data_IF_724546229747
#
_entry.id   IF_724546229747
#
_cell.length_a   1.000
_cell.length_b   1.000
_cell.length_c   1.000
_cell.angle_alpha   90.00
_cell.angle_beta   90.00
_cell.angle_gamma   90.00
#
_symmetry.space_group_name_H-M   'P 1'
#
loop_
_entity.id
_entity.type
_entity.pdbx_description
1 polymer ?
#
# COMPACT_ATOMS: atom_id res chain seq x y z
N UNK A 1 5.77 70.37 6.46
CA UNK A 1 5.46 70.06 5.54
C UNK A 1 5.55 68.92 4.52
N UNK A 2 5.79 67.94 4.11
CA UNK A 2 6.15 67.16 3.51
C UNK A 2 5.08 67.72 2.10
N UNK A 3 5.60 68.10 1.02
CA UNK A 3 5.05 68.25 -0.61
C UNK A 3 5.54 67.09 -1.01
N UNK A 4 3.86 66.44 -0.90
CA UNK A 4 3.36 65.41 -2.06
C UNK A 4 3.45 65.43 -3.31
N UNK A 5 4.57 65.34 -3.92
CA UNK A 5 4.69 65.60 -5.58
C UNK A 5 3.82 64.53 -6.13
N UNK A 6 3.44 65.26 -7.27
CA UNK A 6 2.47 64.63 -7.66
C UNK A 6 2.69 63.22 -8.76
N UNK A 7 4.10 63.21 -9.21
CA UNK A 7 4.38 61.90 -9.31
C UNK A 7 4.77 60.67 -8.41
N UNK A 8 5.04 61.08 -6.79
CA UNK A 8 4.87 60.30 -5.72
C UNK A 8 3.89 59.62 -4.97
N UNK A 9 2.29 60.79 -5.45
CA UNK A 9 1.05 60.07 -5.48
C UNK A 9 0.50 59.03 -6.46
N UNK A 10 1.01 59.36 -7.65
CA UNK A 10 0.54 58.39 -8.92
C UNK A 10 1.18 56.87 -8.48
N UNK A 11 2.52 57.03 -8.06
CA UNK A 11 3.79 55.81 -8.02
C UNK A 11 2.74 54.49 -6.70
N UNK A 12 2.68 55.84 -5.68
CA UNK A 12 1.85 55.45 -4.28
C UNK A 12 0.66 54.41 -4.64
N UNK A 13 -0.44 55.40 -5.62
CA UNK A 13 -1.53 54.79 -5.84
C UNK A 13 -1.35 53.38 -6.49
N UNK A 14 -0.41 53.65 -8.09
CA UNK A 14 -0.37 52.26 -8.85
C UNK A 14 0.09 51.18 -7.62
N UNK A 15 1.20 51.43 -6.61
CA UNK A 15 1.65 50.15 -5.21
C UNK A 15 0.07 49.95 -4.78
N UNK A 16 -0.90 50.74 -4.51
CA UNK A 16 -1.68 50.23 -3.89
C UNK A 16 -2.49 49.62 -4.56
N UNK A 17 -2.88 49.87 -5.80
CA UNK A 17 -3.91 48.93 -6.85
C UNK A 17 -3.16 47.74 -7.01
N UNK A 18 -1.78 47.71 -6.79
CA UNK A 18 -0.70 46.02 -7.05
C UNK A 18 -0.66 45.44 -5.50
N UNK A 19 -1.19 45.84 -5.11
CA UNK A 19 -1.13 45.63 -3.21
C UNK A 19 -2.33 44.10 -3.44
N UNK A 20 -3.15 43.91 -3.64
CA UNK A 20 -4.39 42.77 -3.70
C UNK A 20 -3.89 41.68 -4.12
N UNK A 21 -3.15 42.37 -5.80
CA UNK A 21 -2.81 41.50 -6.73
C UNK A 21 -1.36 40.50 -5.83
N UNK A 22 -0.51 41.58 -5.19
CA UNK A 22 0.98 41.27 -4.45
C UNK A 22 0.44 40.16 -3.24
N UNK A 23 -0.41 40.06 -2.35
CA UNK A 23 -0.68 39.60 -1.35
C UNK A 23 -1.34 38.48 -1.73
N UNK A 24 -2.59 37.98 -2.93
CA UNK A 24 -2.33 36.94 -3.49
C UNK A 24 -1.59 35.98 -4.02
N UNK A 25 -0.62 36.55 -4.47
CA UNK A 25 0.83 36.13 -5.39
C UNK A 25 1.25 35.60 -3.59
N UNK A 26 1.40 36.18 -2.66
CA UNK A 26 1.81 35.62 -1.49
C UNK A 26 1.11 34.68 -1.05
N UNK A 27 -0.01 34.53 -0.89
CA UNK A 27 -0.90 33.67 -0.32
C UNK A 27 -0.90 32.47 -0.72
N UNK A 28 -0.97 32.52 -2.50
CA UNK A 28 -0.86 31.19 -3.10
C UNK A 28 0.52 30.89 -2.66
N UNK A 29 2.16 31.45 -2.48
CA UNK A 29 2.76 30.96 -2.85
C UNK A 29 2.93 29.96 -1.19
N UNK A 30 2.52 30.88 -0.19
CA UNK A 30 2.28 30.01 1.16
C UNK A 30 1.49 28.94 0.73
N UNK A 31 0.04 29.02 0.25
CA UNK A 31 -0.55 27.33 -0.11
C UNK A 31 0.41 26.67 -0.57
N UNK A 32 1.04 27.02 -1.75
CA UNK A 32 2.14 26.13 -2.59
C UNK A 32 3.24 25.74 -1.49
N UNK A 33 3.34 26.02 -1.24
CA UNK A 33 4.75 25.00 0.02
C UNK A 33 4.12 24.55 1.14
N UNK A 34 2.90 25.52 1.32
CA UNK A 34 2.70 24.00 2.35
C UNK A 34 2.09 22.58 2.28
N UNK A 35 1.36 22.97 0.82
CA UNK A 35 0.62 21.90 -0.21
C UNK A 35 2.38 21.25 -0.54
N UNK A 36 3.20 21.44 -0.59
CA UNK A 36 4.57 20.75 -0.76
C UNK A 36 5.28 19.96 0.08
N UNK A 37 5.15 20.74 1.45
CA UNK A 37 5.28 20.21 2.58
C UNK A 37 4.22 19.21 3.04
N UNK A 38 3.36 19.36 3.10
CA UNK A 38 2.27 17.94 3.14
C UNK A 38 2.79 16.52 2.23
N UNK A 39 2.78 17.38 1.00
CA UNK A 39 3.21 16.02 0.10
C UNK A 39 4.65 15.35 0.57
N UNK A 40 5.31 15.98 0.67
CA UNK A 40 6.73 15.69 1.31
C UNK A 40 6.73 14.96 2.39
N UNK A 41 5.76 15.08 3.36
CA UNK A 41 5.85 14.29 4.91
C UNK A 41 4.61 13.46 4.56
N UNK A 42 3.78 13.54 3.39
CA UNK A 42 3.12 12.17 3.09
C UNK A 42 4.17 11.03 2.61
N UNK A 43 4.77 11.49 1.47
CA UNK A 43 5.67 10.36 0.66
C UNK A 43 7.01 9.95 1.70
N UNK A 44 7.32 10.76 3.17
CA UNK A 44 8.03 10.18 3.99
C UNK A 44 7.52 9.19 4.92
N UNK A 45 6.54 9.56 5.04
CA UNK A 45 5.61 8.59 6.04
C UNK A 45 5.18 7.44 5.55
N UNK A 46 5.02 7.62 3.90
CA UNK A 46 4.59 6.23 3.09
C UNK A 46 6.25 5.34 2.86
N UNK A 47 7.05 6.23 2.73
CA UNK A 47 8.38 5.61 2.62
C UNK A 47 8.60 5.07 3.90
N UNK A 48 8.89 5.53 5.14
CA UNK A 48 8.96 5.22 6.40
C UNK A 48 8.21 3.58 6.62
N UNK A 49 6.67 3.92 6.20
CA UNK A 49 6.04 2.31 6.40
C UNK A 49 6.34 1.42 5.61
N UNK A 50 6.07 1.18 4.47
CA UNK A 50 7.32 0.81 3.34
C UNK A 50 8.52 0.26 4.28
N UNK A 51 8.98 0.69 4.53
CA UNK A 51 10.54 0.69 4.91
C UNK A 51 10.19 -0.35 5.77
N UNK A 52 9.29 0.06 7.06
CA UNK A 52 9.15 -1.02 8.33
C UNK A 52 8.36 -2.02 7.89
N UNK A 53 7.72 -2.55 6.35
CA UNK A 53 7.06 -3.44 6.39
C UNK A 53 8.04 -4.46 5.13
N UNK A 54 9.21 -3.92 4.97
CA UNK A 54 10.17 -4.42 3.93
C UNK A 54 11.26 -5.03 5.03
N UNK A 55 11.45 -3.95 5.70
CA UNK A 55 12.96 -4.24 6.95
C UNK A 55 12.52 -5.28 7.80
N UNK A 56 11.64 -5.14 8.67
CA UNK A 56 10.92 -5.36 9.72
C UNK A 56 9.78 -6.68 9.62
N UNK A 57 8.69 -6.44 9.54
CA UNK A 57 7.48 -7.21 9.19
C UNK A 57 7.90 -8.50 8.39
N UNK A 58 8.31 -8.22 6.93
CA UNK A 58 8.65 -9.07 6.35
C UNK A 58 9.84 -10.27 6.45
N UNK A 59 10.60 -10.20 7.35
CA UNK A 59 11.11 -10.78 7.91
C UNK A 59 11.13 -12.03 9.14
N UNK A 60 9.87 -11.59 9.82
CA UNK A 60 9.21 -12.23 10.82
C UNK A 60 8.15 -13.17 10.28
N UNK A 61 8.12 -14.41 11.39
CA UNK A 61 7.61 -15.69 10.40
C UNK A 61 5.87 -15.24 10.82
N UNK A 62 5.34 -15.14 9.13
CA UNK A 62 4.37 -14.86 9.04
C UNK A 62 3.28 -15.94 9.75
N UNK A 63 1.77 -15.05 10.07
CA UNK A 63 1.04 -15.55 11.36
C UNK A 63 -0.30 -15.63 10.00
N UNK A 64 -0.64 -16.51 9.16
CA UNK A 64 -1.93 -17.33 8.77
C UNK A 64 -2.80 -17.57 9.99
N UNK A 65 -4.24 -17.03 9.90
CA UNK A 65 -4.77 -17.57 10.24
C UNK A 65 -5.85 -18.65 9.87
N UNK A 66 -5.64 -19.73 10.72
CA UNK A 66 -6.14 -21.65 10.10
C UNK A 66 -7.72 -21.40 10.20
N UNK A 67 -8.01 -20.27 10.55
CA UNK A 67 -9.99 -20.68 10.24
C UNK A 67 -10.15 -20.42 8.64
N UNK A 68 -9.17 -19.48 8.24
CA UNK A 68 -9.29 -19.11 6.75
C UNK A 68 -8.35 -19.89 5.56
N UNK A 69 -7.33 -20.46 6.19
CA UNK A 69 -6.23 -21.29 5.65
C UNK A 69 -7.11 -22.91 5.11
N UNK A 70 -6.44 -23.69 4.26
CA UNK A 70 -6.40 -25.22 3.64
C UNK A 70 -5.09 -25.89 4.59
N UNK A 71 -4.57 -24.73 4.02
CA UNK A 71 -2.46 -25.41 4.66
C UNK A 71 -1.97 -23.78 4.92
N UNK A 72 -0.97 -24.78 6.16
CA UNK A 72 -0.27 -23.82 6.91
C UNK A 72 0.98 -23.21 6.47
N UNK A 73 1.70 -21.99 6.96
CA UNK A 73 3.32 -21.80 6.09
C UNK A 73 4.07 -22.91 7.05
N UNK A 74 5.01 -23.03 6.20
CA UNK A 74 6.22 -24.09 6.64
C UNK A 74 6.49 -23.31 7.66
N UNK A 75 7.00 -24.00 9.18
CA UNK A 75 7.36 -23.72 10.24
C UNK A 75 8.35 -22.54 10.37
N UNK A 76 8.25 -21.19 10.41
CA UNK A 76 9.62 -20.20 10.76
C UNK A 76 9.28 -19.55 9.17
N UNK A 77 8.65 -19.98 7.97
CA UNK A 77 8.40 -19.23 6.66
C UNK A 77 8.28 -17.44 7.15
N UNK A 78 8.92 -16.90 6.63
CA UNK A 78 8.75 -15.49 6.51
C UNK A 78 8.19 -14.64 5.67
N UNK A 79 7.39 -13.76 5.12
CA UNK A 79 6.39 -13.14 4.44
C UNK A 79 7.84 -12.96 3.16
N UNK A 80 9.05 -12.56 3.14
CA UNK A 80 9.86 -12.45 2.38
C UNK A 80 10.16 -13.75 1.90
N UNK A 81 10.28 -14.70 2.49
CA UNK A 81 10.38 -16.37 2.13
C UNK A 81 9.33 -16.57 1.03
N UNK A 82 8.15 -16.23 1.27
CA UNK A 82 6.76 -17.18 1.05
C UNK A 82 7.22 -16.58 -0.68
N UNK A 83 7.39 -14.87 -0.68
CA UNK A 83 7.20 -14.23 -2.10
C UNK A 83 8.29 -14.83 -3.24
N UNK A 84 9.51 -14.65 -2.38
CA UNK A 84 10.84 -14.85 -3.01
C UNK A 84 10.91 -16.49 -3.83
N UNK A 85 9.57 -17.94 -2.97
CA UNK A 85 9.39 -19.07 -3.63
C UNK A 85 8.06 -18.91 -5.01
N UNK A 86 7.40 -17.75 -5.16
CA UNK A 86 6.01 -17.76 -5.45
C UNK A 86 6.82 -16.87 -6.36
N UNK A 87 7.80 -16.17 -6.89
CA UNK A 87 8.46 -15.49 -7.43
C UNK A 87 9.28 -16.66 -8.43
N UNK A 88 9.87 -17.22 -7.58
CA UNK A 88 10.87 -18.20 -8.44
C UNK A 88 10.25 -19.16 -9.16
N UNK A 89 8.91 -20.09 -8.40
CA UNK A 89 7.87 -20.57 -9.43
C UNK A 89 7.41 -20.27 -10.37
N UNK A 90 6.75 -18.95 -10.65
CA UNK A 90 6.68 -18.33 -11.38
C UNK A 90 7.60 -17.76 -12.83
N UNK A 91 9.00 -17.53 -12.58
CA UNK A 91 9.97 -17.70 -13.80
C UNK A 91 10.04 -19.00 -14.09
N UNK A 92 9.90 -20.04 -13.56
CA UNK A 92 9.57 -21.25 -14.23
C UNK A 92 8.67 -21.98 -15.12
N UNK A 93 7.45 -21.46 -14.63
CA UNK A 93 6.28 -21.25 -15.79
C UNK A 93 6.29 -20.32 -17.06
N UNK A 94 6.85 -19.38 -16.78
CA UNK A 94 7.34 -18.86 -17.80
C UNK A 94 7.72 -19.05 -18.62
N UNK A 95 9.61 -19.19 -18.37
CA UNK A 95 10.60 -20.17 -18.62
C UNK A 95 9.85 -21.03 -20.25
N UNK A 96 8.52 -22.18 -19.54
CA UNK A 96 7.75 -23.41 -19.96
C UNK A 96 7.06 -23.04 -20.96
N UNK A 97 6.42 -21.92 -20.71
CA UNK A 97 5.51 -21.16 -21.27
C UNK A 97 5.97 -20.51 -22.70
N UNK A 98 7.06 -19.94 -22.57
CA UNK A 98 8.29 -19.75 -23.62
C UNK A 98 8.54 -20.46 -24.38
N UNK A 99 8.99 -21.36 -23.68
CA UNK A 99 9.03 -23.54 -24.48
C UNK A 99 8.27 -23.44 -25.47
N UNK A 100 7.14 -22.65 -25.41
CA UNK A 100 5.66 -23.56 -26.14
C UNK A 100 4.95 -24.38 -25.51
N UNK A 101 5.20 -24.47 -24.39
CA UNK A 101 4.35 -25.44 -23.42
C UNK A 101 2.99 -24.99 -22.72
N UNK A 102 2.29 -24.78 -22.99
CA UNK A 102 1.37 -23.44 -22.36
C UNK A 102 0.26 -24.45 -20.82
N UNK A 103 1.57 -24.51 -19.66
CA UNK A 103 1.15 -24.44 -18.17
C UNK A 103 0.45 -23.74 -17.43
N UNK A 104 0.06 -22.77 -18.00
CA UNK A 104 -1.05 -21.20 -17.66
C UNK A 104 -1.60 -20.73 -18.33
N UNK A 105 -3.04 -20.52 -18.12
CA UNK A 105 -3.85 -19.79 -18.72
C UNK A 105 -4.62 -18.56 -17.64
N UNK A 106 -3.83 -17.55 -17.38
CA UNK A 106 -4.28 -16.45 -16.14
C UNK A 106 -3.16 -15.37 -16.45
N UNK A 107 -4.13 -13.98 -16.31
CA UNK A 107 -2.95 -12.97 -16.30
C UNK A 107 -2.18 -12.63 -15.02
N UNK A 108 -1.39 -12.52 -15.00
CA UNK A 108 -0.22 -12.41 -14.34
C UNK A 108 -0.64 -11.57 -13.37
N UNK A 109 -0.66 -10.62 -12.53
CA UNK A 109 -1.05 -9.28 -11.42
C UNK A 109 0.46 -9.37 -10.86
N UNK A 110 1.75 -8.95 -11.36
CA UNK A 110 3.01 -8.44 -10.88
C UNK A 110 2.25 -7.33 -9.87
N UNK A 111 3.35 -8.32 -8.76
CA UNK A 111 2.97 -7.50 -6.93
C UNK A 111 2.25 -6.20 -6.88
N UNK A 112 0.45 -6.61 -6.75
CA UNK A 112 -0.44 -5.58 -6.89
C UNK A 112 -0.40 -4.36 -5.85
N UNK A 113 -0.04 -3.51 -6.58
CA UNK A 113 -0.48 -2.51 -5.27
C UNK A 113 -1.75 -2.57 -4.78
N UNK A 114 -2.53 -3.49 -5.30
CA UNK A 114 -4.43 -3.80 -5.19
C UNK A 114 -3.98 -4.87 -3.56
N UNK A 115 -2.72 -5.58 -3.47
CA UNK A 115 -2.86 -6.45 -2.38
C UNK A 115 -2.19 -5.72 -1.25
N UNK A 116 -1.62 -4.18 -1.31
CA UNK A 116 -1.11 -3.73 -0.02
C UNK A 116 -2.33 -2.75 -0.07
N UNK A 117 -2.84 -1.84 -0.84
CA UNK A 117 -3.83 -0.79 -1.06
C UNK A 117 -5.25 -1.21 -0.48
N UNK A 118 -5.74 -2.62 -1.08
CA UNK A 118 -7.11 -2.93 -0.60
C UNK A 118 -7.04 -3.37 0.68
N UNK A 119 -6.40 -4.11 1.24
CA UNK A 119 -6.18 -4.69 3.05
C UNK A 119 -6.02 -3.14 3.45
N UNK A 120 -5.15 -2.28 3.37
CA UNK A 120 -5.40 -1.01 4.03
C UNK A 120 -6.38 -0.46 4.17
N UNK A 121 -7.41 0.07 3.11
CA UNK A 121 -8.56 0.55 2.96
C UNK A 121 -9.80 -0.34 3.75
N UNK A 122 -9.55 -1.95 3.75
CA UNK A 122 -9.96 -2.58 3.97
C UNK A 122 -10.16 -2.17 6.08
N UNK A 123 -9.28 -2.35 6.00
CA UNK A 123 -9.20 -2.06 7.54
C UNK A 123 -9.35 -0.72 8.13
N UNK A 124 -8.99 0.26 7.38
CA UNK A 124 -9.70 1.82 7.42
C UNK A 124 -11.02 1.44 7.06
N UNK A 125 -11.78 1.39 6.61
CA UNK A 125 -13.46 1.55 6.67
C UNK A 125 -13.76 0.58 7.91
N UNK A 126 -13.22 -0.83 7.87
CA UNK A 126 -14.10 -1.69 8.79
C UNK A 126 -13.72 -1.06 10.11
N UNK A 127 -12.31 -0.26 10.80
CA UNK A 127 -12.18 0.26 12.17
C UNK A 127 -13.14 1.82 11.99
N UNK A 128 -13.11 2.27 11.21
CA UNK A 128 -13.70 3.79 11.21
C UNK A 128 -15.15 3.75 10.96
N UNK A 129 -15.88 3.08 10.69
CA UNK A 129 -17.55 2.81 9.78
C UNK A 129 -17.48 1.25 10.48
N UNK A 130 -17.48 1.02 11.95
CA UNK A 130 -18.08 -0.65 12.07
C UNK A 130 -20.10 -0.56 11.59
N UNK A 131 -20.48 -1.44 11.70
CA UNK A 131 -21.58 -1.48 11.33
C UNK A 131 -22.43 -0.88 9.89
N UNK A 132 -21.51 -0.38 9.58
CA UNK A 132 -22.26 0.08 8.22
C UNK A 132 -21.98 -0.40 7.09
N UNK A 133 -23.64 -0.24 5.60
CA UNK A 133 -23.06 -1.79 5.10
C UNK A 133 -22.01 -1.35 4.24
N UNK A 134 -21.39 -0.34 4.19
CA UNK A 134 -19.72 -0.29 3.75
C UNK A 134 -19.25 -1.25 4.37
N UNK A 135 -19.13 -1.03 5.38
CA UNK A 135 -17.57 -1.84 6.05
C UNK A 135 -18.64 -3.39 6.25
N UNK A 136 -19.39 -3.62 5.94
CA UNK A 136 -20.09 -4.81 5.96
C UNK A 136 -19.78 -5.55 4.06
N UNK A 137 -19.91 -4.79 3.20
CA UNK A 137 -19.45 -5.15 2.22
C UNK A 137 -17.87 -4.96 2.18
N UNK A 138 -17.17 -3.91 2.69
CA UNK A 138 -15.97 -4.85 2.87
C UNK A 138 -15.24 -6.22 3.34
N UNK A 139 -15.88 -6.28 4.07
CA UNK A 139 -16.11 -7.70 5.39
C UNK A 139 -16.31 -9.22 4.57
N UNK A 140 -17.01 -8.97 3.60
CA UNK A 140 -18.35 -9.63 2.66
C UNK A 140 -17.13 -10.43 2.22
N UNK A 141 -16.91 -8.78 0.96
CA UNK A 141 -15.49 -8.91 -0.13
C UNK A 141 -14.59 -9.39 0.16
N UNK A 142 -13.74 -9.05 1.87
CA UNK A 142 -12.56 -10.32 2.35
C UNK A 142 -13.15 -11.95 2.76
N UNK A 143 -14.24 -12.18 2.33
CA UNK A 143 -14.65 -13.96 2.46
C UNK A 143 -14.75 -13.54 4.13
N UNK A 144 -15.05 -12.36 5.26
CA UNK A 144 -14.69 -12.78 6.46
C UNK A 144 -13.00 -12.78 6.68
N UNK A 145 -12.07 -12.64 5.80
CA UNK A 145 -11.01 -12.49 6.15
C UNK A 145 -10.77 -10.84 7.02
N UNK A 146 -10.90 -10.68 7.92
CA UNK A 146 -10.59 -9.09 8.48
C UNK A 146 -9.62 -9.53 9.66
N UNK A 147 -8.52 -8.70 9.99
CA UNK A 147 -7.99 -8.60 11.28
C UNK A 147 -8.45 -8.22 12.26
N UNK A 148 -8.16 -9.12 13.40
CA UNK A 148 -8.90 -8.88 14.87
C UNK A 148 -8.82 -7.55 15.46
N UNK A 149 -9.53 -7.00 15.84
CA UNK A 149 -10.09 -5.48 16.54
C UNK A 149 -8.73 -5.24 17.66
N UNK A 150 -8.14 -6.36 18.44
CA UNK A 150 -6.78 -6.19 19.43
C UNK A 150 -5.50 -5.28 18.30
N UNK A 151 -5.60 -5.78 17.30
CA UNK A 151 -3.95 -5.07 16.95
C UNK A 151 -4.05 -3.82 16.45
N UNK A 152 -3.28 -3.24 16.42
CA UNK A 152 -3.24 -1.36 16.16
C UNK A 152 -3.10 -1.62 14.72
N UNK A 153 -3.12 -0.48 13.91
CA UNK A 153 -3.46 -0.12 12.54
C UNK A 153 -2.16 -0.94 12.27
N UNK A 154 -1.11 -0.52 12.11
CA UNK A 154 -0.47 -1.04 11.41
C UNK A 154 0.12 -2.43 11.62
N UNK A 155 -0.27 -3.20 12.66
CA UNK A 155 0.22 -5.03 12.87
C UNK A 155 -1.13 -5.13 11.92
N UNK A 156 -2.43 -4.98 12.45
CA UNK A 156 -3.62 -5.17 11.50
C UNK A 156 -3.70 -5.45 10.01
N UNK A 157 -3.06 -4.16 9.49
CA UNK A 157 -2.62 -3.93 7.76
C UNK A 157 -1.89 -5.30 7.50
N UNK A 158 -0.39 -5.10 8.17
CA UNK A 158 0.05 -6.63 8.27
C UNK A 158 0.06 -7.87 7.83
N UNK A 159 -1.19 -8.10 9.19
CA UNK A 159 -1.83 -9.06 9.35
C UNK A 159 -2.84 -9.29 8.16
N UNK A 160 -3.82 -8.47 7.49
CA UNK A 160 -4.62 -8.45 6.54
C UNK A 160 -3.56 -8.89 5.07
N UNK A 161 -2.80 -8.12 5.19
CA UNK A 161 -1.42 -8.43 3.72
C UNK A 161 -1.33 -9.82 4.07
N UNK A 162 -0.51 -10.30 4.96
CA UNK A 162 -0.22 -11.67 5.20
C UNK A 162 -1.41 -12.89 4.76
N UNK A 163 -2.42 -12.23 5.07
CA UNK A 163 -3.30 -13.60 5.42
C UNK A 163 -4.43 -13.53 3.79
N UNK A 164 -4.48 -12.20 3.44
CA UNK A 164 -5.04 -12.33 1.75
C UNK A 164 -3.85 -12.34 1.13
N UNK A 165 -2.58 -12.34 1.14
CA UNK A 165 -1.86 -12.91 0.12
C UNK A 165 -1.66 -14.68 -0.19
N UNK A 166 -1.63 -15.17 1.70
CA UNK A 166 -1.59 -16.59 1.46
C UNK A 166 -2.62 -16.94 0.75
N UNK A 167 -4.35 -16.29 1.40
CA UNK A 167 -5.16 -17.06 0.78
C UNK A 167 -5.31 -16.31 -1.08
N UNK A 168 -4.85 -15.89 -1.21
CA UNK A 168 -4.69 -15.68 -3.22
C UNK A 168 -3.95 -16.38 -3.42
N UNK A 169 -2.85 -16.90 -2.88
CA UNK A 169 -1.66 -17.66 -3.88
C UNK A 169 -1.65 -18.42 -3.42
N UNK A 170 -2.52 -19.10 -2.31
CA UNK A 170 -2.14 -20.70 -1.70
C UNK A 170 -3.61 -21.28 -2.03
N UNK A 171 -4.44 -20.81 -1.34
CA UNK A 171 -6.07 -20.90 -1.03
C UNK A 171 -6.69 -20.94 -2.19
N UNK A 172 -7.02 -19.76 -2.65
CA UNK A 172 -7.95 -19.17 -3.79
C UNK A 172 -8.00 -19.43 -5.24
N UNK A 173 -6.03 -19.52 -5.11
CA UNK A 173 -5.49 -19.37 -6.45
C UNK A 173 -4.82 -20.69 -6.82
N UNK A 174 -5.67 -22.05 -6.12
CA UNK A 174 -4.87 -23.28 -6.43
C UNK A 174 -4.45 -23.24 -8.45
N UNK A 175 -4.67 -21.99 -8.93
CA UNK A 175 -4.51 -21.63 -10.19
C UNK A 175 -4.18 -20.36 -10.42
N UNK A 176 -3.44 -19.56 -10.88
CA UNK A 176 -3.47 -19.69 -12.73
C UNK A 176 -2.91 -20.59 -13.13
N UNK A 177 -1.67 -20.95 -12.66
CA UNK A 177 -0.63 -22.00 -12.78
C UNK A 177 -0.68 -23.28 -11.27
N UNK A 178 -0.64 -24.17 -11.14
CA UNK A 178 -0.40 -25.03 -9.86
C UNK A 178 0.71 -25.08 -9.29
N UNK A 179 1.09 -24.28 -8.84
CA UNK A 179 2.78 -23.98 -8.08
C UNK A 179 3.16 -25.16 -6.68
N UNK A 180 3.40 -25.77 -6.67
CA UNK A 180 3.74 -26.71 -5.56
C UNK A 180 3.18 -25.98 -4.24
N UNK A 181 2.98 -26.31 -2.73
CA UNK A 181 2.68 -25.57 -1.52
C UNK A 181 4.51 -25.02 -1.44
N UNK A 182 4.26 -23.69 -1.05
CA UNK A 182 5.58 -23.02 -0.59
C UNK A 182 6.46 -23.58 0.53
N UNK A 183 7.67 -23.51 -0.13
CA UNK A 183 8.94 -24.25 0.43
C UNK A 183 9.58 -22.74 0.94
N UNK A 184 10.13 -23.24 2.49
CA UNK A 184 11.49 -22.44 2.77
C UNK A 184 12.33 -22.81 2.00
N UNK A 185 13.18 -21.74 1.45
CA UNK A 185 14.81 -21.72 1.11
C UNK A 185 15.75 -22.56 1.78
N UNK A 186 16.52 -23.64 1.34
CA UNK A 186 17.08 -24.07 1.36
C UNK A 186 18.08 -23.09 2.58
N UNK A 187 18.42 -23.61 4.00
CA UNK A 187 19.53 -22.41 4.41
C UNK A 187 20.46 -22.85 3.95
N UNK A 188 21.15 -21.94 3.29
CA UNK A 188 22.70 -21.98 2.88
C UNK A 188 23.94 -22.07 4.04
N UNK A 189 24.38 -23.36 3.74
CA UNK A 189 25.24 -23.79 4.37
C UNK A 189 26.77 -22.04 4.84
#
# INVERSE_FOLDING_TARGET
>A
MAAITRKGLKLAARNLVALPFKALLLVFEVVLRVTIIAALVLVLAAGGVGWYFYAVKANQPMQIDPRFARTLPPEGMTFREFWQDRFAGWEKIDEQNFEGKNVCSGTIIFVPVRQIVIPFLRVFVVRTQPGTAEAESWIRGAKGIIAPDELLFLDAWWWQIENESWWYWVTALGRPCQLPPPQRPAETP
#
